data_IF_067077698412
#
_entry.id   IF_067077698412
#
_cell.length_a   1.000
_cell.length_b   1.000
_cell.length_c   1.000
_cell.angle_alpha   90.00
_cell.angle_beta   90.00
_cell.angle_gamma   90.00
#
_symmetry.space_group_name_H-M   'P 1'
#
loop_
_entity.id
_entity.type
_entity.pdbx_description
1 polymer ?
#
# COMPACT_ATOMS: atom_id res chain seq x y z
N UNK A 1 38.13 13.21 22.20
CA UNK A 1 38.22 12.04 21.61
C UNK A 1 36.80 12.10 21.11
N UNK A 2 36.66 11.53 19.84
CA UNK A 2 35.20 11.25 19.62
C UNK A 2 34.99 10.17 19.48
N UNK A 3 33.83 9.44 20.45
CA UNK A 3 33.08 8.14 20.04
C UNK A 3 32.81 8.12 19.06
N UNK A 4 33.28 6.87 17.99
CA UNK A 4 32.29 6.35 16.63
C UNK A 4 31.57 5.38 17.33
N UNK A 5 30.32 5.47 17.42
CA UNK A 5 29.55 4.46 17.68
C UNK A 5 29.20 3.59 16.37
N UNK A 6 30.03 2.27 16.23
CA UNK A 6 29.95 1.33 15.00
C UNK A 6 28.47 0.48 15.20
N UNK A 7 27.44 0.88 14.13
CA UNK A 7 26.84 0.26 14.21
C UNK A 7 26.42 -1.15 13.56
N UNK A 8 26.19 -2.27 14.86
CA UNK A 8 25.98 -3.40 13.87
C UNK A 8 25.01 -4.05 12.89
N UNK A 9 25.85 -5.02 12.26
CA UNK A 9 24.67 -5.48 10.70
C UNK A 9 23.41 -5.19 11.08
N UNK A 10 22.61 -4.96 10.12
CA UNK A 10 21.27 -4.23 10.30
C UNK A 10 20.28 -6.02 9.90
N UNK A 11 19.51 -6.61 11.31
CA UNK A 11 19.05 -7.70 10.73
C UNK A 11 17.56 -7.34 10.10
N UNK A 12 17.44 -8.07 8.87
CA UNK A 12 15.63 -7.72 8.49
C UNK A 12 15.11 -8.27 8.91
N UNK A 13 14.27 -7.29 9.68
CA UNK A 13 12.81 -7.93 10.35
C UNK A 13 11.31 -6.79 10.18
N UNK A 14 10.79 -7.79 9.70
CA UNK A 14 9.48 -7.54 9.72
C UNK A 14 8.56 -7.12 11.10
N UNK A 15 7.57 -6.10 10.56
CA UNK A 15 6.66 -5.42 11.95
C UNK A 15 5.62 -6.04 11.77
N UNK A 16 4.76 -6.90 12.94
CA UNK A 16 3.55 -7.69 12.94
C UNK A 16 3.01 -8.10 14.57
N UNK A 17 2.17 -7.02 14.93
CA UNK A 17 1.56 -6.90 16.21
C UNK A 17 1.14 -8.32 16.18
N UNK A 18 1.52 -9.24 17.21
CA UNK A 18 0.79 -10.74 17.52
C UNK A 18 0.01 -10.81 18.89
N UNK A 19 -1.52 -10.73 18.73
CA UNK A 19 -1.68 -10.67 19.99
C UNK A 19 -1.88 -11.52 20.64
N UNK A 20 -1.10 -11.81 21.59
CA UNK A 20 -0.72 -13.06 22.15
C UNK A 20 -1.93 -13.03 22.92
N UNK A 21 -3.10 -14.08 22.96
CA UNK A 21 -4.16 -14.54 23.86
C UNK A 21 -3.27 -15.69 24.99
N UNK A 22 -3.17 -15.10 26.19
CA UNK A 22 -2.49 -15.77 27.05
C UNK A 22 -3.64 -16.38 27.73
N UNK A 23 -4.32 -17.73 28.02
CA UNK A 23 -5.19 -18.40 29.10
C UNK A 23 -5.03 -17.55 30.51
N UNK A 24 -5.18 -16.45 30.82
CA UNK A 24 -5.33 -15.81 32.01
C UNK A 24 -7.01 -16.19 32.65
N UNK A 25 -7.62 -17.32 32.98
CA UNK A 25 -8.18 -18.10 33.97
C UNK A 25 -7.48 -18.68 35.14
N UNK A 26 -7.50 -18.17 35.86
CA UNK A 26 -7.49 -18.71 37.70
C UNK A 26 -7.04 -17.69 38.82
N UNK A 27 -6.42 -16.47 38.10
CA UNK A 27 -6.15 -15.65 39.59
C UNK A 27 -6.69 -14.29 39.66
N UNK A 28 -7.90 -13.76 38.88
CA UNK A 28 -8.26 -12.80 39.42
C UNK A 28 -7.82 -10.92 39.29
N UNK A 29 -6.86 -10.84 38.08
CA UNK A 29 -6.13 -9.92 38.40
C UNK A 29 -6.13 -9.07 36.76
N UNK A 30 -6.95 -8.07 36.65
CA UNK A 30 -7.60 -7.54 35.29
C UNK A 30 -5.95 -7.64 34.23
N UNK A 31 -7.18 -7.28 32.99
CA UNK A 31 -5.88 -7.55 31.49
C UNK A 31 -5.37 -6.12 31.62
N UNK A 32 -3.78 -6.64 31.99
CA UNK A 32 -2.54 -6.08 31.71
C UNK A 32 -2.11 -6.90 30.57
N UNK A 33 -2.76 -5.99 29.43
CA UNK A 33 -2.54 -7.15 28.15
C UNK A 33 -1.32 -5.79 27.34
N UNK A 34 0.31 -6.46 28.00
CA UNK A 34 1.42 -6.18 27.80
C UNK A 34 1.52 -6.91 26.48
N UNK A 35 1.79 -5.57 25.09
CA UNK A 35 2.20 -5.52 23.96
C UNK A 35 3.41 -6.30 23.71
N UNK A 36 3.76 -7.68 23.81
CA UNK A 36 4.79 -8.32 23.92
C UNK A 36 5.37 -8.12 22.52
N UNK A 37 6.68 -7.33 22.05
CA UNK A 37 7.38 -7.27 20.63
C UNK A 37 7.04 -8.76 20.13
N UNK A 38 6.74 -9.20 19.54
CA UNK A 38 7.29 -10.62 18.51
C UNK A 38 8.02 -10.57 17.88
N UNK A 39 9.08 -10.16 17.17
CA UNK A 39 9.79 -10.66 15.91
C UNK A 39 10.04 -11.75 15.07
N UNK A 40 9.22 -11.52 14.16
CA UNK A 40 8.96 -13.00 12.87
C UNK A 40 9.97 -13.11 12.51
N UNK A 41 10.28 -14.32 12.34
CA UNK A 41 11.96 -14.74 11.72
C UNK A 41 11.50 -14.66 10.23
N UNK A 42 12.64 -13.68 9.89
CA UNK A 42 12.77 -13.33 8.64
C UNK A 42 12.60 -14.41 7.49
N UNK A 43 12.53 -16.21 8.02
CA UNK A 43 12.14 -16.87 7.18
C UNK A 43 10.36 -17.36 7.05
N UNK A 44 9.94 -16.22 7.60
CA UNK A 44 7.71 -16.06 7.00
C UNK A 44 8.04 -14.92 5.98
N UNK A 45 9.28 -14.42 5.68
CA UNK A 45 9.11 -13.85 4.05
C UNK A 45 9.57 -15.03 3.20
N UNK A 46 8.56 -15.19 2.02
CA UNK A 46 8.70 -15.60 1.04
C UNK A 46 9.70 -15.14 0.73
N UNK A 47 10.16 -15.95 -0.88
CA UNK A 47 11.04 -15.14 -1.51
C UNK A 47 10.45 -13.79 -2.19
N UNK A 48 10.85 -12.14 -1.77
CA UNK A 48 10.18 -11.28 -2.28
C UNK A 48 11.08 -10.91 -3.58
N UNK A 49 9.94 -10.44 -4.88
CA UNK A 49 10.42 -10.68 -5.64
C UNK A 49 10.17 -9.17 -6.51
N UNK A 50 11.11 -8.49 -6.72
CA UNK A 50 11.06 -6.90 -7.80
C UNK A 50 9.38 -6.92 -8.61
N UNK A 51 8.74 -5.90 -8.52
CA UNK A 51 7.15 -6.10 -9.19
C UNK A 51 8.25 -6.72 -11.21
N UNK A 52 7.16 -7.06 -11.88
CA UNK A 52 7.05 -6.71 -13.30
C UNK A 52 6.27 -5.49 -13.77
N UNK A 53 6.30 -5.10 -14.83
CA UNK A 53 5.76 -3.41 -15.13
C UNK A 53 4.20 -4.22 -14.95
N UNK A 54 4.09 -5.60 -15.33
CA UNK A 54 2.72 -5.94 -15.69
C UNK A 54 2.10 -5.54 -16.74
N UNK A 55 3.51 -5.07 -17.86
CA UNK A 55 3.21 -5.06 -19.38
C UNK A 55 3.58 -6.52 -20.04
N UNK A 56 2.45 -7.00 -20.85
CA UNK A 56 2.47 -8.68 -21.51
C UNK A 56 2.01 -7.92 -23.12
N UNK A 57 2.27 -6.92 -23.39
CA UNK A 57 1.88 -6.78 -24.98
C UNK A 57 3.28 -5.97 -25.19
N UNK A 58 3.90 -6.50 -26.25
CA UNK A 58 5.51 -5.75 -27.25
C UNK A 58 4.94 -5.00 -28.13
N UNK A 59 5.84 -3.99 -27.88
CA UNK A 59 6.16 -2.96 -29.22
C UNK A 59 7.42 -3.06 -29.46
N UNK A 60 8.36 -3.80 -30.15
CA UNK A 60 9.75 -3.69 -29.77
C UNK A 60 10.00 -2.59 -31.15
N UNK A 61 11.26 -1.88 -30.46
CA UNK A 61 11.93 -0.74 -31.81
C UNK A 61 13.07 -1.99 -32.52
N UNK A 62 13.15 -1.09 -33.41
CA UNK A 62 14.39 -1.71 -34.38
C UNK A 62 15.82 -1.01 -34.49
N UNK A 63 16.86 -2.38 -34.50
CA UNK A 63 17.95 -1.63 -34.59
C UNK A 63 18.35 -0.72 -35.98
N UNK A 64 19.42 0.29 -35.54
CA UNK A 64 19.10 1.18 -37.06
C UNK A 64 20.21 0.54 -37.72
N UNK A 65 20.95 -0.29 -37.28
CA UNK A 65 22.04 -0.81 -38.62
C UNK A 65 21.76 -1.94 -38.69
N UNK A 66 20.82 -2.97 -38.28
CA UNK A 66 20.30 -4.28 -38.81
C UNK A 66 19.19 -4.74 -38.94
N UNK A 67 18.04 -3.56 -38.52
CA UNK A 67 16.38 -3.63 -38.50
C UNK A 67 16.20 -5.11 -37.75
N UNK A 68 16.69 -5.62 -36.94
CA UNK A 68 16.52 -6.11 -35.91
C UNK A 68 15.93 -5.64 -34.79
N UNK A 69 14.93 -7.00 -34.30
CA UNK A 69 14.32 -5.98 -33.02
C UNK A 69 14.68 -6.58 -32.05
N UNK A 70 14.59 -5.49 -31.21
CA UNK A 70 14.98 -5.33 -29.74
C UNK A 70 14.05 -5.09 -28.72
N UNK A 71 14.48 -6.69 -27.70
CA UNK A 71 13.30 -6.95 -26.86
C UNK A 71 13.20 -5.91 -25.45
N UNK A 72 12.01 -5.96 -25.77
CA UNK A 72 11.54 -4.86 -25.22
C UNK A 72 10.57 -5.48 -23.56
N UNK A 73 9.73 -4.81 -22.55
CA UNK A 73 9.63 -5.57 -21.49
C UNK A 73 8.23 -6.05 -21.58
N UNK A 74 7.34 -6.15 -22.90
CA UNK A 74 6.28 -6.79 -23.36
C UNK A 74 6.84 -8.16 -23.83
N UNK A 75 8.05 -8.30 -24.34
CA UNK A 75 8.62 -9.60 -24.41
C UNK A 75 9.31 -10.08 -22.76
N UNK A 76 10.48 -9.27 -22.43
CA UNK A 76 11.03 -9.68 -21.67
C UNK A 76 10.25 -9.99 -20.11
N UNK A 77 8.96 -9.33 -19.56
CA UNK A 77 8.22 -9.67 -18.24
C UNK A 77 9.16 -9.56 -17.06
N UNK A 78 10.05 -9.14 -17.29
CA UNK A 78 11.10 -9.03 -15.75
C UNK A 78 10.46 -8.45 -14.65
N UNK A 79 10.61 -9.35 -13.57
CA UNK A 79 10.51 -9.19 -11.80
C UNK A 79 9.35 -10.19 -12.28
N UNK A 80 8.92 -10.32 -10.45
CA UNK A 80 7.84 -11.36 -10.17
C UNK A 80 6.43 -10.70 -10.95
N UNK A 81 5.89 -11.94 -11.79
CA UNK A 81 4.22 -10.95 -11.93
C UNK A 81 3.44 -10.53 -11.01
N UNK A 82 2.98 -9.36 -11.58
CA UNK A 82 1.52 -9.05 -10.01
C UNK A 82 0.70 -10.13 -9.37
N UNK A 83 1.05 -10.17 -8.22
CA UNK A 83 -0.02 -10.97 -7.44
C UNK A 83 -0.41 -10.60 -6.38
N UNK A 84 -1.89 -10.87 -6.04
CA UNK A 84 -2.35 -10.17 -5.08
C UNK A 84 -3.91 -10.85 -4.88
N UNK A 85 -4.66 -10.85 -3.15
CA UNK A 85 -4.67 -11.68 -2.40
C UNK A 85 -5.72 -11.35 -2.46
N UNK A 86 -7.11 -10.76 -2.27
CA UNK A 86 -8.01 -10.60 -1.72
C UNK A 86 -8.41 -11.48 -0.65
N UNK A 87 -8.39 -11.29 0.92
CA UNK A 87 -8.36 -11.39 1.83
C UNK A 87 -10.18 -11.58 2.29
N UNK A 88 -10.87 -11.09 1.72
CA UNK A 88 -12.43 -10.79 1.89
C UNK A 88 -12.84 -9.71 3.51
N UNK A 89 -11.85 -9.31 4.09
CA UNK A 89 -11.98 -8.60 5.05
C UNK A 89 -11.62 -7.28 4.98
N UNK A 90 -11.65 -6.64 3.57
CA UNK A 90 -11.29 -5.06 3.23
C UNK A 90 -9.58 -5.08 3.01
N UNK A 91 -9.13 -6.10 3.01
CA UNK A 91 -7.74 -6.20 2.54
C UNK A 91 -7.49 -6.77 1.21
N UNK A 92 -5.77 -6.68 0.94
CA UNK A 92 -5.22 -7.51 -0.39
C UNK A 92 -4.01 -7.78 0.14
N UNK A 93 -3.49 -9.13 -0.02
CA UNK A 93 -2.27 -9.28 0.51
C UNK A 93 -1.42 -8.81 -1.36
N UNK A 94 -0.24 -8.37 -1.88
CA UNK A 94 0.30 -8.29 -2.37
C UNK A 94 1.61 -9.21 -2.10
N UNK A 95 1.64 -10.30 -2.66
CA UNK A 95 2.32 -11.85 -2.68
C UNK A 95 3.88 -11.54 -3.10
N UNK A 96 4.45 -10.68 -3.99
CA UNK A 96 5.36 -10.14 -4.28
C UNK A 96 6.33 -9.57 -3.31
N UNK A 97 5.54 -8.45 -2.08
CA UNK A 97 6.04 -7.92 -1.28
C UNK A 97 5.96 -8.27 -0.05
N UNK A 98 4.83 -8.86 0.13
CA UNK A 98 4.32 -9.38 1.85
C UNK A 98 3.64 -7.44 2.53
N UNK A 99 3.23 -6.98 1.76
CA UNK A 99 2.42 -5.93 1.79
C UNK A 99 1.09 -6.31 2.22
N UNK A 100 0.14 -5.83 3.11
CA UNK A 100 -1.03 -5.60 2.60
C UNK A 100 -1.68 -4.02 2.73
N UNK A 101 -2.54 -3.88 1.81
CA UNK A 101 -3.14 -2.98 1.40
C UNK A 101 -4.82 -2.83 1.53
N UNK A 102 -5.46 -1.52 2.06
CA UNK A 102 -6.49 -1.27 1.99
C UNK A 102 -7.34 -1.28 1.11
N UNK A 103 -8.43 -2.35 1.09
CA UNK A 103 -9.49 -2.01 -0.43
C UNK A 103 -10.02 -0.73 0.22
N UNK A 104 -10.74 0.14 -1.07
CA UNK A 104 -12.01 1.22 -0.95
C UNK A 104 -13.01 1.14 -2.23
N UNK A 105 -13.79 1.15 -1.74
CA UNK A 105 -15.43 1.30 -2.34
C UNK A 105 -16.10 2.63 -2.65
N UNK A 106 -16.86 2.39 -3.40
CA UNK A 106 -17.66 3.62 -3.62
C UNK A 106 -18.81 3.94 -2.77
N UNK A 107 -19.12 4.83 -1.24
CA UNK A 107 -20.09 4.46 -0.21
C UNK A 107 -20.95 5.82 -0.92
N UNK A 108 -21.74 4.77 -1.56
CA UNK A 108 -22.73 6.52 -1.61
C UNK A 108 -24.21 6.43 -0.39
N UNK A 109 -23.74 5.50 0.27
CA UNK A 109 -24.81 5.04 1.35
C UNK A 109 -24.81 5.65 2.64
N UNK A 110 -23.45 5.83 2.78
CA UNK A 110 -23.11 6.25 4.43
C UNK A 110 -22.45 7.49 4.64
N UNK A 111 -22.42 8.10 3.50
CA UNK A 111 -21.84 9.75 3.44
C UNK A 111 -20.58 9.64 3.32
N UNK A 112 -20.02 8.55 2.55
CA UNK A 112 -18.29 8.69 2.46
C UNK A 112 -17.52 7.69 3.69
N UNK A 113 -18.10 6.68 4.39
CA UNK A 113 -17.02 6.25 5.46
C UNK A 113 -15.59 6.39 4.53
N UNK A 114 -14.60 5.93 6.16
CA UNK A 114 -13.13 5.96 5.67
C UNK A 114 -12.81 5.37 4.49
N UNK A 115 -13.44 4.19 3.62
CA UNK A 115 -12.78 3.44 2.45
C UNK A 115 -13.42 3.80 1.46
N UNK A 116 -14.04 5.01 1.34
CA UNK A 116 -14.56 5.38 0.22
C UNK A 116 -13.32 6.44 -0.92
N UNK A 117 -13.09 5.72 -2.12
CA UNK A 117 -12.46 6.30 -3.12
C UNK A 117 -12.24 7.51 -3.44
N UNK A 118 -13.78 8.03 -3.20
CA UNK A 118 -13.61 9.46 -3.53
C UNK A 118 -12.80 10.54 -2.62
N UNK A 119 -12.55 9.84 -1.80
CA UNK A 119 -11.60 10.79 -0.25
C UNK A 119 -10.58 11.16 -0.51
N UNK A 120 -10.28 12.71 -0.43
CA UNK A 120 -8.42 13.25 -0.39
C UNK A 120 -8.55 14.12 0.82
N UNK A 121 -7.49 13.56 1.01
CA UNK A 121 -7.25 14.85 2.46
C UNK A 121 -6.08 15.73 1.77
N UNK A 122 -5.71 16.89 2.79
CA UNK A 122 -4.45 17.47 2.71
C UNK A 122 -3.45 16.85 3.81
N UNK A 123 -1.92 17.11 3.33
CA UNK A 123 -0.98 16.95 4.48
C UNK A 123 -0.88 17.40 6.28
N UNK A 124 -0.80 18.41 5.63
CA UNK A 124 -1.00 18.80 7.18
C UNK A 124 -1.55 20.63 7.21
N UNK A 125 -2.66 20.72 5.81
CA UNK A 125 -3.09 21.53 6.26
C UNK A 125 -4.67 21.43 6.84
N UNK A 126 -5.69 22.76 6.85
CA UNK A 126 -6.68 22.23 7.44
C UNK A 126 -7.17 21.63 7.72
N UNK A 127 -8.02 20.87 8.78
CA UNK A 127 -8.63 19.42 9.22
C UNK A 127 -10.13 18.76 8.77
N UNK A 128 -9.79 18.03 7.98
CA UNK A 128 -9.15 16.93 8.73
C UNK A 128 -8.00 16.16 7.49
N UNK A 129 -6.91 16.34 8.03
CA UNK A 129 -5.30 15.80 7.61
C UNK A 129 -5.39 14.32 7.60
N UNK A 130 -4.83 13.85 6.05
CA UNK A 130 -4.21 12.65 5.77
C UNK A 130 -3.76 11.68 6.86
N UNK A 131 -3.52 12.02 8.04
CA UNK A 131 -3.46 11.80 9.40
C UNK A 131 -4.04 11.70 10.08
N UNK A 132 -5.14 12.60 10.50
CA UNK A 132 -6.24 12.14 11.13
C UNK A 132 -7.40 11.39 10.49
N UNK A 133 -6.80 10.92 9.00
CA UNK A 133 -7.79 9.61 8.09
C UNK A 133 -7.68 8.40 8.89
N UNK A 134 -5.77 8.80 8.72
CA UNK A 134 -5.00 7.30 9.14
C UNK A 134 -5.41 6.99 10.81
N UNK A 135 -5.80 7.57 11.83
CA UNK A 135 -5.78 7.31 12.76
C UNK A 135 -7.25 7.17 13.00
N UNK A 136 -8.24 7.69 12.18
CA UNK A 136 -9.99 6.77 12.20
C UNK A 136 -9.39 5.32 11.49
N UNK A 137 -8.86 4.84 10.49
CA UNK A 137 -8.51 3.61 10.11
C UNK A 137 -8.11 2.49 11.20
N UNK A 138 -6.90 3.04 11.84
CA UNK A 138 -6.27 2.48 13.01
C UNK A 138 -7.58 2.46 13.75
N UNK A 139 -8.40 3.32 14.35
CA UNK A 139 -8.96 3.23 15.48
C UNK A 139 -10.39 2.83 15.39
N UNK A 140 -10.70 2.38 13.72
CA UNK A 140 -11.57 1.67 13.39
C UNK A 140 -12.55 0.63 14.12
N UNK A 141 -13.76 0.28 14.53
CA UNK A 141 -14.01 -0.74 15.32
C UNK A 141 -13.68 -1.25 16.66
N UNK A 142 -12.87 0.19 17.35
CA UNK A 142 -11.89 -0.10 18.45
C UNK A 142 -10.16 -1.24 18.01
N UNK A 143 -10.63 -1.95 16.86
CA UNK A 143 -9.03 -2.66 16.80
C UNK A 143 -8.57 -2.71 15.38
N UNK A 144 -8.84 -1.51 14.50
CA UNK A 144 -8.35 -1.04 13.64
C UNK A 144 -9.11 -1.92 12.31
N UNK A 145 -8.74 -1.44 10.83
CA UNK A 145 -9.19 -2.03 9.21
C UNK A 145 -8.64 -3.55 9.86
N UNK A 146 -9.54 -4.49 9.87
CA UNK A 146 -9.42 -5.95 9.73
C UNK A 146 -9.03 -6.25 10.85
N UNK A 147 -9.18 -6.04 12.35
CA UNK A 147 -8.39 -5.96 13.42
C UNK A 147 -6.73 -5.49 13.58
N UNK A 148 -6.25 -5.04 12.61
CA UNK A 148 -5.07 -4.02 12.59
C UNK A 148 -4.73 -2.72 12.40
N UNK A 149 -4.04 -1.92 13.55
CA UNK A 149 -3.79 -0.56 14.02
C UNK A 149 -2.51 -0.21 14.11
N UNK A 150 -1.65 -1.18 12.82
CA UNK A 150 -0.11 -0.71 12.42
C UNK A 150 -0.56 -0.13 10.85
N UNK A 151 -1.47 0.45 10.22
CA UNK A 151 -1.83 1.24 9.31
C UNK A 151 -0.81 2.17 8.91
N UNK A 152 -0.45 2.87 7.91
CA UNK A 152 0.78 3.52 7.53
C UNK A 152 0.22 4.04 6.02
N UNK A 153 0.96 5.73 5.73
CA UNK A 153 0.43 5.77 4.12
C UNK A 153 1.98 5.17 3.84
N UNK A 154 1.86 4.49 2.58
CA UNK A 154 2.84 4.27 1.91
C UNK A 154 4.12 5.06 1.24
N UNK A 155 5.05 4.59 1.49
CA UNK A 155 6.10 5.20 1.00
C UNK A 155 6.09 5.07 -0.71
N UNK A 156 7.05 6.18 -1.49
CA UNK A 156 6.44 5.89 -2.67
C UNK A 156 6.70 4.95 -3.63
N UNK A 157 7.68 3.90 -3.30
CA UNK A 157 8.64 2.68 -4.26
C UNK A 157 7.13 1.76 -3.47
N UNK A 158 7.06 1.41 -2.36
CA UNK A 158 5.38 0.78 -1.92
C UNK A 158 4.18 1.13 -3.17
N UNK A 159 4.20 2.35 -3.07
CA UNK A 159 2.48 2.32 -3.80
C UNK A 159 2.78 2.56 -5.38
N UNK A 160 4.14 2.39 -5.60
CA UNK A 160 4.58 2.26 -7.11
C UNK A 160 4.69 1.07 -7.47
N UNK A 161 4.91 0.08 -6.77
CA UNK A 161 4.31 -1.40 -7.00
C UNK A 161 3.17 -2.20 -7.08
N UNK A 162 2.22 -0.99 -6.76
CA UNK A 162 1.00 -1.91 -7.22
C UNK A 162 0.41 -1.24 -8.63
N UNK A 163 1.56 -0.42 -9.43
CA UNK A 163 0.91 -0.38 -10.68
C UNK A 163 1.22 -0.81 -11.43
N UNK A 164 0.00 -1.34 -12.86
CA UNK A 164 0.07 -2.10 -13.50
C UNK A 164 0.24 -1.44 -15.23
N UNK A 165 1.33 -1.12 -15.58
CA UNK A 165 1.31 -0.54 -16.65
C UNK A 165 0.91 -1.34 -18.25
N UNK A 166 0.34 -2.57 -17.99
CA UNK A 166 -0.51 -3.32 -19.02
C UNK A 166 -2.18 -2.44 -19.36
N UNK A 167 -2.44 -1.93 -18.06
CA UNK A 167 -3.88 -1.32 -18.20
C UNK A 167 -3.63 0.17 -18.03
N UNK A 168 -4.90 0.44 -18.14
CA UNK A 168 -4.81 2.42 -18.00
C UNK A 168 -6.04 2.85 -17.43
N UNK A 169 -6.45 4.10 -17.10
CA UNK A 169 -7.09 4.61 -15.94
C UNK A 169 -8.28 4.10 -15.43
N UNK A 170 -7.94 3.45 -14.27
CA UNK A 170 -6.55 3.36 -13.86
C UNK A 170 -5.64 2.02 -14.19
N UNK A 171 -4.40 2.35 -13.82
CA UNK A 171 -3.02 1.22 -14.05
C UNK A 171 -3.28 0.33 -12.97
N UNK A 172 -3.92 -0.59 -12.88
CA UNK A 172 -4.03 -1.67 -11.57
C UNK A 172 -4.32 -2.56 -11.77
N UNK A 173 -4.01 -3.60 -11.33
CA UNK A 173 -4.86 -5.08 -11.05
C UNK A 173 -5.87 -5.08 -10.48
N UNK A 174 -6.36 -6.58 -11.04
CA UNK A 174 -8.36 -6.22 -11.48
C UNK A 174 -8.44 -6.12 -9.28
N UNK A 175 -7.62 -6.90 -8.68
CA UNK A 175 -7.38 -6.58 -7.26
C UNK A 175 -7.70 -5.89 -6.87
N UNK A 176 -7.29 -4.37 -7.33
CA UNK A 176 -7.60 -3.06 -6.59
C UNK A 176 -8.25 -2.34 -7.32
N UNK A 177 -9.27 -3.00 -8.52
CA UNK A 177 -9.80 -2.05 -9.34
C UNK A 177 -11.03 -2.90 -10.16
N UNK A 178 -12.14 -4.05 -9.36
CA UNK A 178 -13.40 -4.50 -9.18
C UNK A 178 -14.36 -4.10 -8.66
N UNK A 179 -15.37 -3.77 -9.33
CA UNK A 179 -16.61 -3.28 -9.11
C UNK A 179 -17.68 -4.41 -9.46
N UNK A 180 -18.53 -5.09 -8.57
CA UNK A 180 -19.65 -5.88 -9.69
C UNK A 180 -20.77 -4.91 -10.23
N UNK A 181 -20.52 -3.71 -10.39
CA UNK A 181 -21.51 -2.77 -11.04
C UNK A 181 -21.81 -1.00 -10.65
N UNK A 182 -21.79 -0.33 -12.06
CA UNK A 182 -21.96 0.84 -11.55
C UNK A 182 -22.94 1.59 -10.59
N UNK A 183 -23.82 0.54 -10.36
CA UNK A 183 -25.18 1.15 -9.41
C UNK A 183 -25.25 0.36 -7.81
N UNK A 184 -24.00 -1.00 -8.18
CA UNK A 184 -24.12 -2.18 -7.06
C UNK A 184 -22.95 -1.56 -6.02
N UNK A 185 -24.08 -1.28 -4.56
CA UNK A 185 -23.35 -1.12 -3.62
C UNK A 185 -23.08 -2.22 -3.16
N UNK A 186 -21.59 -2.45 -2.69
CA UNK A 186 -20.50 -3.37 -2.44
C UNK A 186 -19.98 -3.16 -0.90
N UNK A 187 -19.23 -3.91 -0.11
CA UNK A 187 -18.68 -3.23 1.20
C UNK A 187 -17.36 -3.99 0.72
N UNK A 188 -16.57 -3.13 1.28
CA UNK A 188 -15.41 -3.08 1.77
C UNK A 188 -14.51 -4.07 1.68
N UNK A 189 -15.41 -5.44 1.79
CA UNK A 189 -14.35 -6.83 1.76
C UNK A 189 -15.36 -7.59 0.54
N UNK A 190 -15.96 -7.13 -0.46
CA UNK A 190 -16.52 -7.63 -1.44
C UNK A 190 -15.36 -6.87 -3.03
N UNK A 191 -15.38 -5.34 -2.89
CA UNK A 191 -15.22 -4.77 -3.57
C UNK A 191 -13.31 -3.73 -3.47
N UNK A 192 -12.64 -3.68 -4.34
CA UNK A 192 -11.78 -2.45 -4.28
C UNK A 192 -11.73 -1.29 -5.38
N UNK A 193 -12.09 -0.14 -5.33
CA UNK A 193 -11.79 0.78 -6.65
C UNK A 193 -10.19 1.52 -6.29
N UNK A 194 -9.58 2.18 -7.47
CA UNK A 194 -8.85 2.95 -7.20
C UNK A 194 -9.18 4.18 -7.94
N UNK A 195 -8.86 5.39 -7.31
CA UNK A 195 -8.97 7.07 -7.66
C UNK A 195 -8.34 6.62 -9.04
N UNK A 196 -8.52 7.60 -10.53
CA UNK A 196 -7.19 7.93 -11.07
C UNK A 196 -6.32 8.84 -11.05
N UNK A 197 -6.47 9.48 -9.71
CA UNK A 197 -5.59 11.05 -9.88
C UNK A 197 -4.69 10.49 -8.27
N UNK A 198 -3.55 11.53 -8.31
CA UNK A 198 -2.68 11.57 -7.32
C UNK A 198 -2.99 10.41 -6.26
N UNK A 199 -2.10 10.00 -5.25
CA UNK A 199 -2.25 9.69 -4.05
C UNK A 199 -1.16 9.66 -3.45
N UNK A 200 -1.49 10.07 -2.29
CA UNK A 200 -0.11 10.37 -1.21
C UNK A 200 0.52 9.11 -0.56
N UNK A 201 2.04 9.29 -0.59
CA UNK A 201 2.95 8.60 -0.36
C UNK A 201 3.68 9.38 1.00
N UNK A 202 4.23 8.67 1.84
CA UNK A 202 4.94 9.11 3.16
C UNK A 202 6.41 9.79 2.79
N UNK A 203 6.88 9.76 1.58
CA UNK A 203 7.68 10.03 0.96
C UNK A 203 8.29 11.72 1.05
N UNK A 204 8.80 12.52 1.36
CA UNK A 204 9.15 14.15 1.07
C UNK A 204 10.27 14.15 0.56
N UNK A 205 9.91 14.81 -0.36
CA UNK A 205 10.99 15.24 -1.59
C UNK A 205 11.98 16.15 -0.41
N UNK A 206 13.37 15.65 -0.79
CA UNK A 206 14.68 15.80 -0.32
C UNK A 206 14.84 17.10 -1.20
N UNK A 207 14.42 17.63 -2.26
CA UNK A 207 14.77 18.94 -2.70
C UNK A 207 13.80 20.15 -1.80
N UNK A 208 12.56 20.11 -1.26
CA UNK A 208 12.08 21.18 -0.53
C UNK A 208 10.78 20.29 0.51
N UNK A 209 10.88 20.42 1.28
CA UNK A 209 10.43 19.96 2.10
C UNK A 209 8.90 20.26 2.93
N UNK A 210 8.49 21.20 1.79
CA UNK A 210 6.78 21.70 1.62
C UNK A 210 6.39 20.59 0.90
N UNK A 211 7.23 19.78 -0.16
CA UNK A 211 6.29 18.77 -1.00
C UNK A 211 6.59 17.19 -0.43
N UNK A 212 5.47 16.63 -1.04
CA UNK A 212 5.77 15.00 -1.30
C UNK A 212 5.65 14.45 -2.41
N UNK A 213 6.11 13.04 -2.31
CA UNK A 213 5.90 12.41 -3.59
C UNK A 213 4.40 11.92 -3.37
N UNK A 214 3.75 11.70 -4.28
CA UNK A 214 2.65 10.90 -5.01
C UNK A 214 2.90 9.97 -5.94
N UNK A 215 2.09 9.12 -6.42
CA UNK A 215 1.97 8.45 -7.54
C UNK A 215 0.24 8.30 -8.34
N UNK A 216 0.56 8.77 -9.46
CA UNK A 216 -0.89 9.25 -9.95
C UNK A 216 -1.36 8.07 -10.64
N UNK A 217 -2.59 7.55 -10.54
CA UNK A 217 -3.21 6.31 -11.10
C UNK A 217 -4.07 6.96 -12.39
N UNK A 218 -3.47 8.11 -12.95
CA UNK A 218 -4.16 8.44 -14.67
C UNK A 218 -3.48 7.24 -15.63
N UNK A 219 -1.73 7.45 -15.20
CA UNK A 219 -1.10 6.77 -16.10
C UNK A 219 0.15 6.11 -15.54
N UNK A 220 -0.17 5.73 -13.60
CA UNK A 220 1.36 5.06 -13.42
C UNK A 220 2.71 6.17 -13.55
N UNK A 221 2.44 7.37 -12.93
CA UNK A 221 3.54 8.24 -12.66
C UNK A 221 3.71 8.43 -11.33
N UNK A 222 5.14 8.73 -10.83
CA UNK A 222 5.37 9.59 -9.67
C UNK A 222 5.45 11.10 -9.67
N UNK A 223 5.17 11.77 -9.20
CA UNK A 223 5.18 12.84 -9.03
C UNK A 223 4.79 13.91 -7.61
N UNK A 224 5.43 14.85 -7.55
CA UNK A 224 5.67 16.01 -6.61
C UNK A 224 4.41 16.53 -6.50
N UNK A 225 4.25 16.71 -5.24
CA UNK A 225 2.49 17.90 -5.15
C UNK A 225 2.96 18.85 -3.65
N UNK A 226 2.56 19.88 -3.28
CA UNK A 226 2.31 20.43 -2.14
C UNK A 226 1.78 20.13 -1.06
N UNK A 227 1.96 20.02 -0.40
CA UNK A 227 1.78 19.58 1.34
C UNK A 227 0.18 19.92 1.41
N UNK A 228 0.09 21.04 0.97
CA UNK A 228 -0.97 21.64 0.99
C UNK A 228 -2.21 21.28 0.02
N UNK A 229 -2.27 20.86 -0.65
CA UNK A 229 -2.82 19.61 -2.06
C UNK A 229 -3.45 18.99 -1.29
N UNK A 230 -5.10 18.65 -1.96
CA UNK A 230 -5.68 17.46 -1.61
C UNK A 230 -5.90 16.24 -2.51
N UNK A 231 -5.05 15.13 -1.75
CA UNK A 231 -4.70 13.55 -3.25
C UNK A 231 -5.86 12.75 -2.08
N UNK A 232 -5.72 12.06 -3.13
CA UNK A 232 -6.23 10.53 -2.86
C UNK A 232 -5.51 9.50 -1.74
N UNK A 233 -6.08 8.56 -0.94
CA UNK A 233 -5.04 8.16 0.03
C UNK A 233 -5.40 6.71 0.24
N UNK A 234 -4.72 5.57 0.11
CA UNK A 234 -4.47 3.99 0.70
C UNK A 234 -4.08 3.49 1.44
N UNK A 235 -4.18 3.26 2.67
CA UNK A 235 -3.52 2.64 3.45
C UNK A 235 -2.66 1.08 3.41
N UNK A 236 -1.65 1.13 3.83
CA UNK A 236 -0.87 0.20 3.96
C UNK A 236 -0.45 -0.38 4.85
N UNK A 237 0.00 -1.64 5.05
CA UNK A 237 1.13 -2.17 6.27
C UNK A 237 1.78 -3.79 6.07
N UNK A 238 2.38 -4.33 7.41
CA UNK A 238 3.18 -5.31 6.99
C UNK A 238 4.62 -4.58 5.80
N UNK A 239 5.44 -5.73 5.25
CA UNK A 239 6.27 -5.77 4.28
C UNK A 239 7.33 -6.45 4.67
N UNK A 240 7.67 -6.98 4.29
CA UNK A 240 8.81 -7.60 3.99
C UNK A 240 10.37 -6.55 4.15
N UNK A 241 10.97 -6.44 5.33
CA UNK A 241 11.82 -5.23 5.22
C UNK A 241 13.30 -6.21 4.96
N UNK A 242 13.74 -5.82 3.98
CA UNK A 242 15.26 -6.42 3.33
C UNK A 242 16.33 -5.68 4.14
#
# INVERSE_FOLDING_TARGET
MNSMTVLGPRTNTCRALVLASSLALLLGLGPWVNAVEAWMPASSCGNSTFPATGQTTSYPPTLKTTDAPVRDDGVVQAGGALRYQNNGDGTITDLNTGLMWEQKIRDIVTARGNHDVTLTFAWDSAAPTIWDWLEQVNTEGGTGLAGHNDWRIPNVKELQSIVDYGTFSPPVDVAFNHNPGMLATCSVAECSLTGVGNHWTSTTVALNTVMAWGVGFNAGGVFTDSKSDILFVRAVRGGCVP
#
